data_IF_666089895294
#
_entry.id   IF_666089895294
#
_cell.length_a   1.000
_cell.length_b   1.000
_cell.length_c   1.000
_cell.angle_alpha   90.00
_cell.angle_beta   90.00
_cell.angle_gamma   90.00
#
_symmetry.space_group_name_H-M   'P 1'
#
loop_
_entity.id
_entity.type
_entity.pdbx_description
1 polymer ?
#
# COMPACT_ATOMS: atom_id res chain seq x y z
N UNK A 1 -17.10 22.70 -20.23
CA UNK A 1 -18.17 23.48 -18.65
C UNK A 1 -17.20 23.57 -17.66
N UNK A 2 -16.66 24.57 -16.94
CA UNK A 2 -15.96 24.68 -15.79
C UNK A 2 -17.20 24.60 -14.48
N UNK A 3 -16.52 23.29 -13.71
CA UNK A 3 -17.61 22.55 -12.45
C UNK A 3 -18.13 23.70 -11.57
N UNK A 4 -17.68 25.06 -11.69
CA UNK A 4 -17.57 25.83 -10.11
C UNK A 4 -18.97 26.75 -10.14
N UNK A 5 -19.78 26.78 -11.47
CA UNK A 5 -20.94 27.95 -11.62
C UNK A 5 -22.17 26.82 -10.83
N UNK A 6 -22.43 25.94 -11.11
CA UNK A 6 -23.69 24.94 -10.25
C UNK A 6 -22.88 25.07 -8.66
N UNK A 7 -21.75 24.69 -8.39
CA UNK A 7 -21.19 24.60 -6.94
C UNK A 7 -22.14 25.53 -6.28
N UNK A 8 -21.76 27.10 -6.73
CA UNK A 8 -22.01 28.40 -6.34
C UNK A 8 -23.49 28.50 -5.90
N UNK A 9 -24.31 27.91 -6.89
CA UNK A 9 -25.64 28.05 -7.03
C UNK A 9 -26.23 26.81 -5.46
N UNK A 10 -25.20 25.76 -5.14
CA UNK A 10 -25.72 24.77 -4.00
C UNK A 10 -26.19 25.20 -2.61
N UNK A 11 -26.81 24.27 -2.19
CA UNK A 11 -26.90 24.58 -0.51
C UNK A 11 -25.96 24.89 0.14
N UNK A 12 -25.66 25.57 1.12
CA UNK A 12 -24.49 26.12 2.22
C UNK A 12 -23.49 24.09 2.41
N UNK A 13 -24.67 23.46 3.33
CA UNK A 13 -24.20 22.10 3.21
C UNK A 13 -23.22 21.83 2.18
N UNK A 14 -23.50 21.64 0.79
CA UNK A 14 -23.10 21.15 0.33
C UNK A 14 -21.53 21.46 -0.25
N UNK A 15 -21.96 23.55 -0.09
CA UNK A 15 -20.77 24.51 -0.57
C UNK A 15 -19.76 23.92 0.92
N UNK A 16 -20.35 24.08 1.91
CA UNK A 16 -18.81 23.28 3.41
C UNK A 16 -18.51 22.30 2.82
N UNK A 17 -19.56 21.27 2.50
CA UNK A 17 -18.94 19.89 1.85
C UNK A 17 -17.67 20.28 1.03
N UNK A 18 -17.64 20.74 0.23
CA UNK A 18 -17.22 20.84 -1.00
C UNK A 18 -15.49 21.66 -0.64
N UNK A 19 -15.32 22.84 -0.19
CA UNK A 19 -14.52 23.31 0.78
C UNK A 19 -13.56 22.84 1.90
N UNK A 20 -14.23 21.82 2.07
CA UNK A 20 -13.41 21.00 3.38
C UNK A 20 -13.25 19.86 2.51
N UNK A 21 -13.61 19.52 1.53
CA UNK A 21 -13.21 18.20 0.66
C UNK A 21 -11.17 18.12 0.64
N UNK A 22 -10.82 17.40 0.97
CA UNK A 22 -9.15 16.71 0.28
C UNK A 22 -9.52 17.35 -0.80
N UNK A 23 -8.05 17.94 -1.17
CA UNK A 23 -7.66 18.46 -2.67
C UNK A 23 -6.48 18.10 -2.89
N UNK A 24 -6.03 17.14 -3.71
CA UNK A 24 -4.81 16.88 -4.78
C UNK A 24 -4.14 18.22 -4.47
N UNK A 25 -3.09 18.38 -4.25
CA UNK A 25 -1.88 19.85 -4.74
C UNK A 25 -0.89 19.20 -5.14
N UNK A 26 -0.82 19.56 -6.34
CA UNK A 26 0.67 19.01 -7.12
C UNK A 26 1.97 20.05 -5.91
N UNK A 27 3.26 19.17 -5.80
CA UNK A 27 4.01 19.72 -5.58
C UNK A 27 5.12 19.26 -5.80
N UNK A 28 6.39 19.41 -5.89
CA UNK A 28 7.63 18.63 -6.60
C UNK A 28 8.00 17.63 -5.74
N UNK A 29 7.46 17.51 -4.63
CA UNK A 29 8.25 16.13 -3.88
C UNK A 29 6.63 15.15 -4.33
N UNK A 30 5.49 15.69 -4.36
CA UNK A 30 4.93 14.65 -4.58
C UNK A 30 5.11 13.84 -6.28
N UNK A 31 5.37 15.19 -7.16
CA UNK A 31 5.95 14.72 -8.70
C UNK A 31 7.27 13.42 -8.20
N UNK A 32 7.96 14.38 -7.59
CA UNK A 32 9.41 13.15 -7.10
C UNK A 32 9.14 11.75 -6.84
N UNK A 33 7.62 11.67 -5.65
CA UNK A 33 7.58 10.62 -5.41
C UNK A 33 6.66 9.28 -6.08
N UNK A 34 5.87 10.18 -7.07
CA UNK A 34 4.93 9.25 -8.10
C UNK A 34 6.33 8.73 -9.26
N UNK A 35 7.21 9.41 -9.39
CA UNK A 35 8.43 9.46 -10.39
C UNK A 35 8.82 7.56 -10.01
N UNK A 36 9.06 7.89 -8.43
CA UNK A 36 10.03 6.55 -8.20
C UNK A 36 9.20 5.71 -7.79
N UNK A 37 7.52 5.74 -7.50
CA UNK A 37 6.71 4.71 -7.46
C UNK A 37 6.66 4.10 -8.60
N UNK A 38 6.55 4.65 -9.74
CA UNK A 38 6.42 4.30 -10.79
C UNK A 38 7.50 3.83 -11.59
N UNK A 39 9.01 4.12 -11.31
CA UNK A 39 10.08 3.22 -11.29
C UNK A 39 10.20 2.31 -10.87
N UNK A 40 9.28 1.89 -9.84
CA UNK A 40 9.62 0.62 -8.50
C UNK A 40 8.31 -0.16 -9.18
N UNK A 41 7.19 0.40 -10.03
CA UNK A 41 6.01 -0.51 -10.77
C UNK A 41 6.60 -1.33 -12.04
N UNK A 42 7.16 -0.30 -12.94
CA UNK A 42 7.84 -1.02 -13.72
C UNK A 42 9.29 -1.52 -13.97
N UNK A 43 9.90 -1.61 -13.35
CA UNK A 43 10.94 -2.55 -13.10
C UNK A 43 11.30 -4.09 -13.53
N UNK A 44 12.19 -4.51 -14.07
CA UNK A 44 12.00 -5.98 -14.02
C UNK A 44 12.40 -6.54 -12.74
N UNK A 45 11.62 -7.96 -12.69
CA UNK A 45 11.87 -8.97 -11.43
C UNK A 45 13.25 -8.78 -11.16
N UNK A 46 13.25 -8.31 -9.58
CA UNK A 46 14.93 -8.33 -9.12
C UNK A 46 15.67 -9.27 -7.94
N UNK A 47 16.12 -10.38 -8.05
CA UNK A 47 17.22 -10.51 -6.81
C UNK A 47 17.02 -9.59 -5.76
N UNK A 48 17.15 -8.88 -6.03
CA UNK A 48 17.46 -7.82 -4.44
C UNK A 48 15.95 -6.83 -5.16
N UNK A 49 15.05 -6.62 -4.57
CA UNK A 49 13.45 -5.72 -4.78
C UNK A 49 14.28 -4.79 -3.73
N UNK A 50 14.44 -3.53 -4.27
CA UNK A 50 14.10 -1.85 -3.55
C UNK A 50 13.35 -1.92 -3.42
N UNK A 51 12.98 -1.30 -1.73
CA UNK A 51 12.01 -0.55 -1.63
C UNK A 51 12.06 0.71 -1.82
N UNK A 52 10.82 1.69 -1.55
CA UNK A 52 10.64 2.95 -0.75
C UNK A 52 10.20 3.68 0.03
N UNK A 53 11.07 4.60 0.75
CA UNK A 53 10.47 4.90 2.18
C UNK A 53 10.06 6.44 1.76
N UNK A 54 9.02 6.99 2.12
CA UNK A 54 7.90 7.91 2.15
C UNK A 54 8.34 8.96 3.45
N UNK A 55 9.62 9.39 3.57
CA UNK A 55 9.42 10.10 5.06
C UNK A 55 9.43 11.43 5.06
N UNK A 56 8.94 12.17 6.05
CA UNK A 56 8.69 13.17 6.43
C UNK A 56 7.76 13.57 7.41
N UNK A 57 7.70 14.85 7.67
CA UNK A 57 7.04 15.38 9.14
C UNK A 57 5.31 14.92 8.70
N UNK A 58 4.70 14.63 9.56
CA UNK A 58 3.13 14.52 9.89
C UNK A 58 2.31 15.42 8.97
N UNK A 59 1.38 14.96 8.53
CA UNK A 59 0.42 15.91 7.79
C UNK A 59 1.25 16.38 6.41
N UNK A 60 2.18 16.00 6.17
CA UNK A 60 2.76 16.87 4.64
C UNK A 60 1.96 15.38 3.66
N UNK A 61 0.69 15.24 3.88
CA UNK A 61 0.36 14.78 2.17
C UNK A 61 1.04 13.51 1.92
N UNK A 62 1.92 12.32 2.42
CA UNK A 62 1.79 11.35 2.61
C UNK A 62 1.64 9.73 1.87
N UNK A 63 -0.04 10.53 2.51
CA UNK A 63 -0.86 9.52 2.37
C UNK A 63 -1.73 9.58 1.36
N UNK A 64 -1.97 11.34 1.01
CA UNK A 64 -3.08 11.62 -0.37
C UNK A 64 -2.09 11.22 -1.33
N UNK A 65 -0.41 11.45 -1.52
CA UNK A 65 0.55 10.69 -1.89
C UNK A 65 0.65 9.05 -2.67
N UNK A 66 0.72 8.22 -2.21
CA UNK A 66 0.27 7.35 -1.75
C UNK A 66 -0.72 6.73 -2.74
N UNK A 67 -2.16 7.08 -1.82
CA UNK A 67 -3.33 6.79 -2.54
C UNK A 67 -3.74 7.46 -3.79
N UNK A 68 -3.22 8.71 -4.29
CA UNK A 68 -3.40 9.87 -5.03
C UNK A 68 -2.91 8.35 -6.40
N UNK A 69 -1.69 8.09 -6.31
CA UNK A 69 -1.03 6.78 -7.63
C UNK A 69 -1.74 6.26 -7.17
N UNK A 70 -2.15 5.37 -6.29
CA UNK A 70 -3.21 3.62 -6.88
C UNK A 70 -4.17 3.89 -7.46
N UNK A 71 -4.83 5.30 -7.02
CA UNK A 71 -6.29 5.76 -7.68
C UNK A 71 -6.14 5.69 -8.80
N UNK A 72 -4.90 6.38 -9.67
CA UNK A 72 -4.21 7.11 -10.60
C UNK A 72 -3.54 5.83 -11.69
N UNK A 73 -3.65 5.11 -10.76
CA UNK A 73 -3.22 3.36 -11.36
C UNK A 73 -4.30 2.51 -11.54
N UNK A 74 -5.17 2.39 -10.35
CA UNK A 74 -6.45 2.38 -11.01
C UNK A 74 -7.08 2.58 -12.48
N UNK A 75 -7.41 3.66 -12.61
CA UNK A 75 -7.75 4.24 -13.98
C UNK A 75 -7.43 4.06 -15.35
N UNK A 76 -6.10 4.02 -14.87
CA UNK A 76 -5.22 3.87 -16.21
C UNK A 76 -4.78 2.03 -16.54
N UNK A 77 -5.40 1.42 -15.88
CA UNK A 77 -4.73 -0.02 -16.11
C UNK A 77 -5.58 -0.53 -15.46
N UNK A 78 -5.53 -2.13 -16.83
CA UNK A 78 -6.57 -3.10 -16.80
C UNK A 78 -6.47 -3.87 -15.94
N UNK A 79 -5.23 -4.01 -14.87
CA UNK A 79 -5.38 -4.84 -14.16
C UNK A 79 -4.62 -4.09 -12.67
N UNK A 80 -5.11 -4.30 -11.30
CA UNK A 80 -4.83 -3.63 -10.41
C UNK A 80 -3.60 -4.43 -9.36
N UNK A 81 -2.52 -3.40 -9.84
CA UNK A 81 -1.06 -4.17 -9.36
C UNK A 81 -0.72 -3.02 -8.45
N UNK A 82 -1.40 -1.96 -8.06
CA UNK A 82 -1.08 -1.41 -6.85
C UNK A 82 -1.63 -1.64 -6.06
N UNK A 83 -1.39 -1.41 -4.26
CA UNK A 83 -1.97 -2.09 -3.24
C UNK A 83 -1.39 -1.36 -1.95
N UNK A 84 -2.36 -0.39 -1.28
CA UNK A 84 -2.25 0.58 -0.24
C UNK A 84 -3.14 -0.26 0.74
N UNK A 85 -1.75 -0.52 2.13
CA UNK A 85 -2.20 -1.04 3.22
C UNK A 85 -1.95 -0.41 3.94
N UNK A 86 -3.14 0.27 5.08
CA UNK A 86 -2.75 1.15 6.41
C UNK A 86 -2.84 -0.25 7.24
N UNK A 87 -1.37 0.38 7.95
CA UNK A 87 -1.00 -0.73 8.89
C UNK A 87 -1.87 -0.29 9.88
N UNK A 88 -2.26 -1.14 10.56
CA UNK A 88 -2.78 -0.76 12.04
C UNK A 88 -1.86 -0.35 12.95
N UNK A 89 -2.80 0.27 13.97
CA UNK A 89 -1.32 0.06 15.53
C UNK A 89 -2.08 -0.98 16.17
N UNK A 90 -0.70 -1.61 16.40
CA UNK A 90 -0.85 -2.66 16.90
C UNK A 90 1.19 -3.29 16.68
N UNK A 91 1.77 -3.79 17.92
CA UNK A 91 2.95 -4.43 17.91
C UNK A 91 2.85 -5.89 17.40
N UNK A 92 3.79 -5.90 16.22
CA UNK A 92 3.96 -7.33 16.12
C UNK A 92 3.60 -7.70 14.88
N UNK A 93 3.99 -9.09 14.26
CA UNK A 93 3.86 -9.26 12.82
C UNK A 93 2.05 -9.83 12.59
N UNK A 94 1.53 -10.13 13.73
CA UNK A 94 0.20 -10.70 13.48
C UNK A 94 -0.64 -9.11 13.12
N UNK A 95 -0.47 -8.14 13.82
CA UNK A 95 -1.14 -7.01 12.88
C UNK A 95 -0.86 -6.57 11.44
N UNK A 96 0.12 -6.89 11.72
CA UNK A 96 1.14 -6.40 9.87
C UNK A 96 0.69 -7.40 8.94
N UNK A 97 0.30 -9.03 9.31
CA UNK A 97 -0.49 -10.01 8.24
C UNK A 97 -2.00 -9.98 8.25
N UNK A 98 -2.64 -9.18 9.56
CA UNK A 98 -3.93 -8.96 9.61
C UNK A 98 -4.11 -7.66 8.65
N UNK A 99 -3.09 -6.48 8.31
CA UNK A 99 -3.35 -5.22 7.94
C UNK A 99 -3.23 -5.54 6.23
N UNK A 100 -2.60 -6.67 5.72
CA UNK A 100 -1.89 -7.13 4.32
C UNK A 100 -3.75 -7.77 4.19
N UNK A 101 -4.16 -8.78 4.88
CA UNK A 101 -5.33 -9.56 4.06
C UNK A 101 -6.31 -8.66 4.00
N UNK A 102 -6.72 -7.70 5.51
CA UNK A 102 -7.65 -6.34 5.53
C UNK A 102 -7.58 -5.58 4.01
N UNK A 103 -6.32 -5.35 4.07
CA UNK A 103 -6.44 -4.40 2.27
C UNK A 103 -6.23 -4.91 1.22
N UNK A 104 -6.61 -6.48 1.32
CA UNK A 104 -6.30 -7.06 0.04
C UNK A 104 -7.64 -7.70 0.25
N UNK A 105 -8.64 -7.10 0.83
CA UNK A 105 -10.38 -7.58 0.88
C UNK A 105 -10.33 -9.19 1.08
N UNK A 106 -9.28 -9.74 1.76
CA UNK A 106 -9.49 -11.32 2.31
C UNK A 106 -10.54 -11.29 3.32
N UNK A 107 -11.08 -12.43 3.01
CA UNK A 107 -12.23 -13.01 4.22
C UNK A 107 -11.47 -13.01 5.32
N UNK A 108 -11.96 -12.30 5.89
CA UNK A 108 -11.44 -12.34 8.00
C UNK A 108 -12.00 -13.11 8.57
N UNK A 109 -11.27 -14.24 8.79
CA UNK A 109 -11.53 -15.71 9.24
C UNK A 109 -11.45 -15.56 10.72
N UNK A 110 -12.83 -15.62 11.50
CA UNK A 110 -12.90 -15.25 13.03
C UNK A 110 -11.77 -16.39 13.55
N UNK A 111 -10.47 -15.99 14.07
CA UNK A 111 -10.22 -17.03 14.75
C UNK A 111 -8.38 -16.88 14.70
N UNK A 112 -7.74 -15.70 14.27
CA UNK A 112 -6.31 -15.19 13.49
C UNK A 112 -5.67 -15.82 15.05
N UNK A 113 -5.38 -17.15 15.49
CA UNK A 113 -4.95 -17.18 16.51
C UNK A 113 -3.38 -17.83 16.25
N UNK A 114 -3.15 -18.41 14.65
CA UNK A 114 -1.85 -19.09 14.12
C UNK A 114 -1.16 -17.78 13.10
N UNK A 115 -0.65 -17.79 13.58
CA UNK A 115 0.78 -16.73 12.44
C UNK A 115 1.39 -17.25 11.52
N UNK A 116 1.67 -18.72 11.30
CA UNK A 116 1.79 -19.47 10.58
C UNK A 116 0.61 -19.25 9.44
N UNK A 117 -0.59 -19.56 9.81
CA UNK A 117 -1.46 -19.85 9.03
C UNK A 117 -2.46 -18.19 8.22
N UNK A 118 -1.56 -17.22 8.72
CA UNK A 118 -2.12 -15.75 8.56
C UNK A 118 -1.31 -15.13 7.36
N UNK A 119 0.28 -15.90 7.53
CA UNK A 119 1.11 -15.86 6.69
C UNK A 119 1.02 -16.82 5.14
N UNK A 120 0.91 -18.01 5.09
CA UNK A 120 -0.09 -18.39 4.16
C UNK A 120 -0.65 -18.25 3.69
N UNK A 121 -1.62 -17.36 4.44
CA UNK A 121 -3.00 -16.92 3.55
C UNK A 121 -2.41 -15.80 2.54
N UNK A 122 -1.47 -14.95 3.58
CA UNK A 122 -1.08 -13.86 2.29
C UNK A 122 -0.66 -13.87 1.60
N UNK A 123 0.89 -15.41 1.36
CA UNK A 123 1.58 -15.70 0.53
C UNK A 123 0.71 -16.24 -1.08
N UNK A 124 -0.84 -16.78 -0.38
CA UNK A 124 -1.65 -17.47 -1.02
C UNK A 124 -2.34 -16.35 -2.29
N UNK A 125 -2.43 -15.43 -1.28
CA UNK A 125 -3.35 -13.70 -1.97
C UNK A 125 -2.02 -13.15 -2.79
N UNK A 126 -1.01 -13.41 -2.11
CA UNK A 126 0.05 -12.57 -3.16
C UNK A 126 0.06 -13.75 -4.77
N UNK A 127 0.41 -14.57 -4.41
CA UNK A 127 0.42 -15.31 -5.46
C UNK A 127 -0.76 -15.48 -6.59
N UNK A 128 -2.24 -14.96 -5.73
CA UNK A 128 -3.07 -15.42 -7.26
C UNK A 128 -3.08 -13.84 -7.52
N UNK A 129 -2.78 -12.62 -6.85
CA UNK A 129 -2.83 -11.12 -6.89
C UNK A 129 -2.48 -10.77 -7.60
N UNK A 130 -0.83 -11.19 -7.23
CA UNK A 130 0.90 -10.59 -8.18
C UNK A 130 1.06 -9.56 -8.50
N UNK A 131 0.64 -8.85 -6.83
CA UNK A 131 0.54 -7.48 -7.00
C UNK A 131 2.46 -6.78 -7.44
N UNK A 132 2.42 -5.48 -7.97
CA UNK A 132 3.68 -5.01 -8.71
C UNK A 132 4.35 -4.21 -7.11
N UNK A 133 3.32 -3.19 -6.49
CA UNK A 133 3.30 -2.17 -5.91
C UNK A 133 2.52 -2.15 -4.14
N UNK A 134 3.19 -2.97 -3.14
CA UNK A 134 2.67 -2.46 -1.93
C UNK A 134 3.23 -1.45 -1.40
N UNK A 135 1.50 -0.85 -1.30
CA UNK A 135 2.10 0.72 -0.26
C UNK A 135 1.80 0.36 1.21
N UNK A 136 2.65 0.54 2.13
CA UNK A 136 2.40 0.48 3.88
C UNK A 136 2.00 1.87 4.08
N UNK A 137 0.91 2.63 4.34
CA UNK A 137 1.09 3.33 4.89
C UNK A 137 1.06 3.27 6.68
N UNK A 138 1.52 4.40 7.46
CA UNK A 138 2.00 4.39 8.80
C UNK A 138 2.71 3.17 8.94
N UNK A 139 3.54 3.12 7.98
CA UNK A 139 4.85 1.21 8.29
C UNK A 139 5.59 1.71 9.46
N UNK A 140 5.78 2.63 10.15
CA UNK A 140 6.50 2.79 11.38
C UNK A 140 5.36 2.20 12.93
N UNK A 141 4.61 2.13 12.89
CA UNK A 141 3.52 1.53 13.56
C UNK A 141 3.89 0.00 13.61
N UNK A 142 4.24 -1.00 12.42
CA UNK A 142 4.67 -1.99 12.47
C UNK A 142 6.08 -2.48 12.85
N UNK A 143 6.77 -1.59 12.76
CA UNK A 143 8.34 -1.56 13.74
C UNK A 143 8.01 -2.33 14.87
N UNK A 144 7.02 -1.29 15.72
CA UNK A 144 7.00 -1.77 17.14
C UNK A 144 7.11 -3.14 17.81
N UNK A 145 7.17 -4.03 16.74
CA UNK A 145 7.47 -4.75 17.25
C UNK A 145 8.60 -6.06 17.68
N UNK A 146 8.64 -7.08 18.11
CA UNK A 146 10.44 -7.66 18.27
C UNK A 146 11.35 -7.14 17.35
N UNK A 147 12.59 -7.46 17.63
CA UNK A 147 13.66 -7.60 16.43
C UNK A 147 13.30 -8.48 15.48
N UNK A 148 12.99 -9.72 15.25
CA UNK A 148 12.30 -10.77 14.62
C UNK A 148 11.25 -10.22 14.05
N UNK A 149 10.59 -9.93 14.23
CA UNK A 149 9.16 -9.45 13.83
C UNK A 149 9.19 -8.19 12.54
N UNK A 150 10.19 -7.59 13.26
CA UNK A 150 10.94 -6.31 11.86
C UNK A 150 11.55 -6.90 11.30
N UNK A 151 12.11 -8.16 10.95
CA UNK A 151 13.14 -8.70 10.08
C UNK A 151 12.45 -9.61 9.00
N UNK A 152 11.47 -10.27 9.53
CA UNK A 152 10.13 -10.91 8.91
C UNK A 152 9.35 -10.29 7.84
N UNK A 153 8.77 -9.28 8.60
CA UNK A 153 8.15 -8.09 7.91
C UNK A 153 9.16 -7.12 6.75
N UNK A 154 10.38 -6.92 6.91
CA UNK A 154 11.19 -6.04 5.56
C UNK A 154 11.61 -7.95 4.89
N UNK A 155 11.27 -8.95 5.14
CA UNK A 155 11.58 -9.93 4.18
C UNK A 155 10.61 -10.03 3.08
N UNK A 156 9.64 -9.90 3.60
CA UNK A 156 8.08 -10.48 3.15
C UNK A 156 8.22 -9.80 1.47
N UNK A 157 8.84 -8.10 1.02
CA UNK A 157 8.94 -8.31 -0.37
C UNK A 157 9.89 -9.26 -0.82
N UNK A 158 10.38 -10.10 -0.55
CA UNK A 158 11.69 -11.14 -1.10
C UNK A 158 10.78 -11.95 -1.00
N UNK A 159 10.19 -12.51 0.01
CA UNK A 159 9.31 -14.04 -0.24
C UNK A 159 8.77 -14.38 -1.21
N UNK A 160 7.53 -12.83 -1.48
CA UNK A 160 6.63 -13.12 -2.57
C UNK A 160 7.33 -13.47 -3.86
N UNK A 161 8.94 -13.35 -4.41
CA UNK A 161 9.24 -13.36 -5.53
C UNK A 161 10.05 -15.20 -5.37
N UNK A 162 10.35 -15.48 -4.34
CA UNK A 162 10.35 -17.13 -4.38
C UNK A 162 9.48 -18.00 -4.46
N UNK A 163 8.15 -17.44 -4.71
CA UNK A 163 6.86 -18.62 -5.03
C UNK A 163 6.97 -18.44 -6.91
N UNK A 164 7.77 -17.40 -7.04
CA UNK A 164 7.57 -16.85 -8.74
C UNK A 164 8.85 -17.84 -9.68
N UNK A 165 9.16 -18.42 -9.28
CA UNK A 165 10.52 -18.77 -9.41
C UNK A 165 10.64 -20.44 -9.20
N UNK A 166 9.95 -21.17 -8.89
CA UNK A 166 9.59 -22.75 -9.49
C UNK A 166 10.91 -23.57 -8.44
N UNK A 167 10.54 -24.14 -7.40
CA UNK A 167 11.63 -25.32 -6.99
C UNK A 167 12.99 -25.28 -7.47
N UNK A 168 13.98 -24.62 -8.74
CA UNK A 168 14.72 -25.00 -9.53
C UNK A 168 16.14 -24.36 -8.92
N UNK A 169 15.99 -23.95 -8.04
CA UNK A 169 17.45 -23.16 -7.88
C UNK A 169 17.57 -23.39 -6.10
N UNK A 170 18.29 -24.34 -5.94
CA UNK A 170 19.34 -24.56 -4.50
C UNK A 170 19.81 -25.38 -5.04
N UNK A 171 21.69 -24.49 -4.80
CA UNK A 171 22.54 -26.00 -5.30
C UNK A 171 22.60 -26.90 -4.70
#
# INVERSE_FOLDING_TARGET
MSATVPLLQADDAVRIAHVRAPRWISHPAAGAAHDAMRLLLERPRSLRPRGLLLAGPYHNGKTMIAERFAVEHLRAADQQKVWVIQTREGAGLSHFYASILSGLRAPQAAGWRSLSRAGDQVDHLLERLKPRLLIFDEFHSALRGRRQDVKAIVALPFNLRRDAFGDNFCP
#
